data_IF_325113926016
#
_entry.id   IF_325113926016
#
_cell.length_a   1.000
_cell.length_b   1.000
_cell.length_c   1.000
_cell.angle_alpha   90.00
_cell.angle_beta   90.00
_cell.angle_gamma   90.00
#
_symmetry.space_group_name_H-M   'P 1'
#
loop_
_entity.id
_entity.type
_entity.pdbx_description
1 polymer ?
#
# COMPACT_ATOMS: atom_id res chain seq x y z
N UNK A 1 -7.49 -23.77 -3.54
CA UNK A 1 -7.19 -22.17 -2.82
C UNK A 1 -7.81 -21.18 -3.18
N UNK A 2 -8.22 -20.43 -2.52
CA UNK A 2 -9.25 -19.08 -2.97
C UNK A 2 -8.43 -18.66 -4.09
N UNK A 3 -9.07 -17.77 -4.98
CA UNK A 3 -8.80 -17.25 -5.89
C UNK A 3 -8.29 -15.51 -5.72
N UNK A 4 -7.21 -14.76 -6.22
CA UNK A 4 -6.78 -13.92 -5.90
C UNK A 4 -6.71 -13.17 -6.90
N UNK A 5 -7.26 -11.47 -6.85
CA UNK A 5 -6.19 -11.06 -7.88
C UNK A 5 -5.55 -9.60 -7.03
N UNK A 6 -4.64 -8.81 -7.75
CA UNK A 6 -3.62 -8.29 -7.89
C UNK A 6 -4.37 -7.10 -7.90
N UNK A 7 -4.47 -5.77 -7.40
CA UNK A 7 -4.99 -4.51 -7.54
C UNK A 7 -4.03 -3.67 -7.35
N UNK A 8 -3.71 -2.67 -8.97
CA UNK A 8 -2.43 -1.50 -8.32
C UNK A 8 -2.98 0.19 -8.59
N UNK A 9 -3.53 0.48 -8.14
CA UNK A 9 -3.73 2.16 -7.93
C UNK A 9 -3.05 2.84 -8.25
N UNK A 10 -3.08 3.65 -9.61
CA UNK A 10 -2.26 4.57 -10.22
C UNK A 10 -3.15 6.06 -10.69
N UNK A 11 -3.17 6.48 -9.96
CA UNK A 11 -3.89 7.92 -10.63
C UNK A 11 -3.00 8.82 -11.35
N UNK A 12 -3.14 9.55 -12.31
CA UNK A 12 -2.74 10.77 -12.61
C UNK A 12 -2.45 11.98 -12.24
N UNK A 13 -3.06 11.92 -11.26
CA UNK A 13 -3.26 13.19 -10.33
C UNK A 13 -2.24 12.96 -9.00
N UNK A 14 -0.60 12.62 -9.21
CA UNK A 14 0.17 12.97 -8.27
C UNK A 14 0.61 14.42 -7.86
N UNK A 15 0.36 14.74 -6.56
CA UNK A 15 0.40 16.01 -6.07
C UNK A 15 1.89 16.51 -5.11
N UNK A 16 2.08 15.50 -4.82
CA UNK A 16 3.25 15.88 -3.39
C UNK A 16 4.60 15.49 -4.12
N UNK A 17 4.70 13.82 -5.33
CA UNK A 17 5.49 14.01 -6.14
C UNK A 17 5.13 13.95 -7.72
N UNK A 18 5.26 14.80 -8.00
CA UNK A 18 4.67 14.43 -9.45
C UNK A 18 5.58 13.44 -10.51
N UNK A 19 3.77 12.96 -10.85
CA UNK A 19 4.14 11.69 -11.88
C UNK A 19 4.68 10.43 -11.05
N UNK A 20 4.30 10.99 -10.19
CA UNK A 20 4.29 9.49 -9.01
C UNK A 20 4.78 7.70 -9.43
N UNK A 21 3.90 7.41 -10.44
CA UNK A 21 3.59 6.32 -10.65
C UNK A 21 5.04 6.08 -11.83
N UNK A 22 4.95 6.70 -12.57
CA UNK A 22 5.65 6.66 -13.97
C UNK A 22 6.97 7.24 -13.51
N UNK A 23 7.74 8.09 -12.43
CA UNK A 23 8.94 8.65 -12.36
C UNK A 23 10.24 7.75 -12.33
N UNK A 24 10.92 7.07 -12.72
CA UNK A 24 11.85 6.25 -12.81
C UNK A 24 13.01 6.71 -11.14
N UNK A 25 12.84 5.22 -10.88
CA UNK A 25 13.53 4.88 -10.01
C UNK A 25 14.55 4.03 -10.56
N UNK A 26 16.24 3.75 -10.76
CA UNK A 26 17.24 3.01 -10.87
C UNK A 26 16.19 2.60 -12.25
N UNK A 27 16.15 3.25 -13.39
CA UNK A 27 15.76 2.94 -14.62
C UNK A 27 13.92 2.72 -14.46
N UNK A 28 13.36 2.22 -14.15
CA UNK A 28 12.33 1.43 -14.42
C UNK A 28 11.26 2.86 -13.85
N UNK A 29 9.83 2.83 -14.61
CA UNK A 29 8.97 3.18 -13.45
C UNK A 29 8.55 2.76 -12.17
N UNK A 30 7.97 3.73 -11.22
CA UNK A 30 7.92 3.40 -9.82
C UNK A 30 7.19 2.06 -10.21
N UNK A 31 5.99 2.36 -10.56
CA UNK A 31 4.73 1.39 -10.84
C UNK A 31 5.40 0.05 -11.59
N UNK A 32 6.36 -0.10 -12.34
CA UNK A 32 6.82 -1.55 -13.17
C UNK A 32 7.22 -2.33 -11.55
N UNK A 33 7.92 -1.82 -10.37
CA UNK A 33 8.25 -2.72 -9.50
C UNK A 33 6.83 -3.56 -8.94
N UNK A 34 5.93 -2.90 -8.34
CA UNK A 34 4.66 -2.82 -7.89
C UNK A 34 4.53 -4.08 -8.73
N UNK A 35 4.26 -3.85 -10.11
CA UNK A 35 3.78 -5.27 -11.30
C UNK A 35 4.59 -6.21 -11.09
N UNK A 36 6.08 -6.00 -11.42
CA UNK A 36 6.55 -6.93 -10.89
C UNK A 36 6.62 -7.66 -9.68
N UNK A 37 6.58 -7.45 -8.66
CA UNK A 37 6.08 -7.88 -7.17
C UNK A 37 5.01 -8.78 -7.11
N UNK A 38 3.85 -8.12 -7.83
CA UNK A 38 2.44 -8.99 -7.76
C UNK A 38 2.95 -10.17 -8.82
N UNK A 39 3.47 -10.23 -9.58
CA UNK A 39 3.97 -11.32 -10.50
C UNK A 39 4.38 -12.29 -10.29
N UNK A 40 5.84 -11.96 -9.44
CA UNK A 40 6.67 -12.65 -8.90
C UNK A 40 6.26 -13.37 -7.59
N UNK A 41 5.54 -12.72 -6.90
CA UNK A 41 4.62 -13.93 -5.80
C UNK A 41 3.91 -14.54 -6.38
N UNK A 42 3.12 -15.11 -7.20
CA UNK A 42 2.63 -16.35 -7.90
C UNK A 42 1.35 -16.77 -6.61
N UNK A 43 1.02 -16.14 -6.19
CA UNK A 43 -0.09 -16.28 -5.53
C UNK A 43 -1.40 -15.28 -6.58
N UNK A 44 -1.38 -14.44 -6.97
CA UNK A 44 -2.41 -13.97 -8.09
C UNK A 44 -2.75 -14.51 -9.22
N UNK A 45 -3.94 -14.88 -9.35
CA UNK A 45 -4.47 -15.41 -11.31
C UNK A 45 -4.43 -13.96 -11.68
N UNK A 46 -4.77 -13.03 -11.46
CA UNK A 46 -4.81 -11.25 -12.17
C UNK A 46 -3.49 -10.28 -11.49
N UNK A 47 -2.84 -9.55 -12.50
CA UNK A 47 -2.96 -8.18 -11.82
C UNK A 47 -3.24 -7.03 -12.86
N UNK A 48 -4.17 -6.49 -12.12
CA UNK A 48 -4.76 -5.70 -12.60
C UNK A 48 -4.19 -3.86 -12.25
N UNK A 49 -4.19 -2.99 -12.92
CA UNK A 49 -3.87 -1.34 -13.05
C UNK A 49 -4.86 -0.98 -13.03
N UNK A 50 -5.46 -0.43 -11.92
CA UNK A 50 -6.53 0.73 -11.97
C UNK A 50 -5.82 2.28 -12.07
N UNK A 51 -6.27 2.92 -13.37
CA UNK A 51 -5.80 4.19 -13.66
C UNK A 51 -6.55 4.94 -14.85
N UNK A 52 -6.76 6.12 -14.63
CA UNK A 52 -7.76 7.24 -15.45
C UNK A 52 -6.56 7.94 -16.29
N UNK A 53 -5.37 7.34 -16.26
CA UNK A 53 -4.36 7.54 -17.65
C UNK A 53 -4.47 6.43 -18.87
N UNK A 54 -4.86 6.66 -20.09
CA UNK A 54 -4.12 5.87 -21.04
C UNK A 54 -2.40 5.54 -21.04
N UNK A 55 -1.48 7.12 -20.60
CA UNK A 55 -0.17 6.80 -20.82
C UNK A 55 -0.09 6.41 -19.39
N UNK A 56 -0.65 6.13 -19.02
CA UNK A 56 -0.25 4.61 -16.98
C UNK A 56 -0.48 3.63 -17.55
N UNK A 57 -1.74 3.48 -18.53
CA UNK A 57 -2.20 2.23 -18.74
C UNK A 57 -1.61 1.57 -19.60
N UNK A 58 -0.52 2.46 -21.04
CA UNK A 58 0.17 1.97 -21.84
C UNK A 58 2.13 1.34 -20.72
N UNK A 59 1.97 1.93 -19.52
CA UNK A 59 3.00 1.81 -19.71
C UNK A 59 2.84 0.78 -18.67
N UNK A 60 1.67 0.29 -17.59
CA UNK A 60 1.20 -0.80 -17.01
C UNK A 60 1.04 -1.99 -17.83
N UNK A 61 0.69 -1.92 -19.01
CA UNK A 61 1.01 -2.78 -20.20
C UNK A 61 2.03 -3.32 -20.55
N UNK A 62 2.98 -2.66 -21.20
CA UNK A 62 4.04 -2.70 -20.99
C UNK A 62 4.92 -3.07 -20.18
N UNK A 63 4.75 -3.50 -18.69
CA UNK A 63 5.03 -4.31 -17.51
C UNK A 63 3.77 -5.68 -17.05
N UNK A 64 3.02 -5.87 -18.12
CA UNK A 64 2.14 -7.40 -18.30
C UNK A 64 1.52 -7.40 -16.98
N UNK A 65 0.61 -6.21 -16.73
CA UNK A 65 0.02 -5.88 -15.87
C UNK A 65 -1.49 -5.85 -16.60
N UNK A 66 -2.89 -6.45 -16.34
CA UNK A 66 -3.88 -6.21 -17.50
C UNK A 66 -4.63 -4.69 -16.93
N UNK A 67 -4.84 -3.94 -17.93
CA UNK A 67 -6.03 -2.60 -17.72
C UNK A 67 -6.99 -2.78 -18.73
N UNK A 68 -8.36 -3.36 -18.09
CA UNK A 68 -8.93 -3.64 -19.09
C UNK A 68 -10.22 -2.23 -19.05
N UNK A 69 -10.18 -1.41 -17.97
CA UNK A 69 -11.09 -0.21 -18.65
C UNK A 69 -9.50 1.09 -17.69
N UNK A 70 -10.26 1.71 -18.17
CA UNK A 70 -10.00 3.10 -17.38
C UNK A 70 -11.13 3.78 -16.01
N UNK A 71 -10.08 4.08 -15.28
CA UNK A 71 -10.93 4.26 -14.30
C UNK A 71 -11.93 5.77 -14.56
N UNK A 72 -12.91 5.87 -13.83
CA UNK A 72 -13.87 7.26 -13.94
C UNK A 72 -13.04 8.25 -13.00
N UNK A 73 -12.76 9.58 -13.84
CA UNK A 73 -12.29 10.52 -13.37
C UNK A 73 -12.45 10.87 -11.75
N UNK A 74 -14.05 10.89 -11.57
CA UNK A 74 -14.48 11.07 -10.60
C UNK A 74 -14.14 10.09 -8.75
N UNK A 75 -13.95 9.06 -9.64
CA UNK A 75 -12.79 8.18 -8.55
C UNK A 75 -11.36 8.10 -8.55
N UNK A 76 -11.18 8.91 -9.18
CA UNK A 76 -8.94 9.84 -9.37
C UNK A 76 -8.79 10.93 -8.70
N UNK A 77 -9.88 11.65 -7.83
CA UNK A 77 -9.61 12.80 -7.38
C UNK A 77 -8.44 12.70 -6.56
N UNK A 78 -7.97 14.14 -5.45
CA UNK A 78 -6.83 13.84 -4.62
C UNK A 78 -7.70 13.18 -3.06
N UNK A 79 -9.21 13.49 -3.61
CA UNK A 79 -10.08 13.14 -1.69
C UNK A 79 -11.19 11.76 -1.86
N UNK A 80 -10.59 11.48 -3.61
CA UNK A 80 -11.26 10.09 -3.79
C UNK A 80 -10.96 8.67 -2.81
N UNK A 81 -12.27 7.90 -1.79
CA UNK A 81 -11.69 7.02 -0.90
C UNK A 81 -11.14 5.37 -1.98
N UNK A 82 -10.50 4.82 -1.26
CA UNK A 82 -10.15 3.85 -2.29
C UNK A 82 -11.47 2.83 -2.37
N UNK A 83 -12.31 3.03 -1.82
CA UNK A 83 -13.30 1.85 -1.87
C UNK A 83 -13.87 2.08 -3.17
N UNK A 84 -14.27 3.30 -3.45
CA UNK A 84 -14.89 3.73 -4.33
C UNK A 84 -14.44 3.19 -6.03
N UNK A 85 -13.39 3.46 -6.01
CA UNK A 85 -12.25 2.27 -7.12
C UNK A 85 -12.42 1.19 -7.17
N UNK A 86 -11.65 0.53 -6.09
CA UNK A 86 -11.79 -0.43 -5.68
C UNK A 86 -12.85 -1.58 -5.74
N UNK A 87 -14.24 -0.37 -5.79
CA UNK A 87 -15.88 -1.59 -5.67
C UNK A 87 -16.01 -1.46 -7.09
N UNK A 88 -15.89 -0.50 -7.64
CA UNK A 88 -15.80 -0.16 -9.14
C UNK A 88 -15.22 -1.40 -10.34
N UNK A 89 -13.86 -1.27 -9.50
CA UNK A 89 -12.97 -1.71 -10.20
C UNK A 89 -13.50 -3.77 -9.99
N UNK A 90 -13.58 -3.91 -8.94
CA UNK A 90 -14.16 -5.38 -8.97
C UNK A 90 -15.46 -5.68 -9.40
N UNK A 91 -16.85 -5.06 -9.30
CA UNK A 91 -17.99 -5.04 -10.28
C UNK A 91 -17.36 -5.21 -11.66
N UNK A 92 -16.46 -4.41 -12.29
CA UNK A 92 -16.39 -4.85 -13.57
C UNK A 92 -15.69 -5.84 -14.46
N UNK A 93 -14.67 -6.47 -13.44
CA UNK A 93 -14.12 -7.55 -13.47
C UNK A 93 -14.52 -8.54 -14.41
N UNK A 94 -14.33 -9.46 -15.13
CA UNK A 94 -15.04 -10.34 -15.99
C UNK A 94 -15.04 -11.80 -15.07
N UNK A 95 -14.10 -11.86 -14.06
CA UNK A 95 -14.22 -12.74 -13.45
C UNK A 95 -14.68 -12.31 -11.98
N UNK A 96 -14.84 -13.26 -11.08
CA UNK A 96 -14.80 -13.27 -9.92
C UNK A 96 -13.93 -13.79 -8.86
N UNK A 97 -13.10 -12.92 -7.84
CA UNK A 97 -12.38 -13.09 -7.05
C UNK A 97 -12.23 -13.20 -5.17
N UNK A 98 -11.97 -14.68 -4.85
CA UNK A 98 -12.14 -14.98 -3.29
C UNK A 98 -12.28 -13.88 -2.72
N UNK A 99 -10.42 -13.19 -3.02
CA UNK A 99 -9.09 -12.14 -2.37
C UNK A 99 -8.93 -11.21 -3.37
N UNK A 100 -8.90 -9.93 -3.02
CA UNK A 100 -8.32 -9.47 -3.48
C UNK A 100 -6.93 -8.68 -3.02
N UNK A 101 -6.15 -8.23 -3.14
CA UNK A 101 -4.43 -7.10 -2.95
C UNK A 101 -4.66 -5.84 -3.19
N UNK A 102 -4.83 -4.92 -2.31
CA UNK A 102 -3.83 -3.47 -3.10
C UNK A 102 -2.16 -3.33 -3.12
N UNK A 103 -2.16 -2.95 -3.84
CA UNK A 103 -0.36 -3.48 -4.63
C UNK A 103 -0.25 -2.02 -4.67
N UNK A 104 0.58 -1.35 -3.90
CA UNK A 104 0.95 0.26 -4.06
C UNK A 104 2.25 0.23 -4.41
N UNK A 105 2.15 1.17 -5.92
CA UNK A 105 2.99 1.24 -6.25
C UNK A 105 4.36 2.35 -5.33
N UNK A 106 4.09 2.95 -4.52
CA UNK A 106 4.85 4.07 -3.54
C UNK A 106 5.51 2.87 -2.15
N UNK A 107 5.58 1.57 -2.22
CA UNK A 107 6.39 0.42 -1.55
C UNK A 107 7.18 0.22 -2.52
N UNK A 108 8.56 0.48 -3.28
CA UNK A 108 9.14 -0.04 -3.75
C UNK A 108 10.29 -1.24 -3.44
N UNK A 109 10.41 -1.46 -2.15
CA UNK A 109 11.44 -2.34 -1.06
C UNK A 109 10.73 -3.28 -1.18
N UNK A 110 9.36 -3.70 -1.31
CA UNK A 110 8.68 -4.88 -0.81
C UNK A 110 8.63 -6.17 -1.77
N UNK A 111 9.54 -7.19 -1.71
CA UNK A 111 9.19 -8.15 -2.21
C UNK A 111 7.81 -8.91 -2.44
N UNK A 112 8.63 -10.07 -3.26
CA UNK A 112 7.36 -10.76 -3.77
C UNK A 112 6.49 -11.62 -2.74
N UNK A 113 7.90 -11.93 -1.55
CA UNK A 113 7.88 -12.79 -0.25
C UNK A 113 6.57 -12.70 0.44
N UNK A 114 6.29 -10.89 0.48
CA UNK A 114 5.19 -10.33 1.68
C UNK A 114 3.97 -10.32 1.42
N UNK A 115 4.41 -10.32 -0.35
CA UNK A 115 2.42 -11.22 -0.04
C UNK A 115 2.53 -12.95 -0.05
N UNK A 116 2.92 -13.60 -0.37
CA UNK A 116 2.83 -15.28 0.15
C UNK A 116 2.59 -15.09 1.20
N UNK A 117 3.75 -14.49 2.45
CA UNK A 117 3.75 -14.89 3.81
C UNK A 117 1.91 -13.98 4.31
N UNK A 118 2.00 -13.07 3.73
CA UNK A 118 0.62 -12.26 3.80
C UNK A 118 -1.02 -12.82 3.68
N UNK A 119 -0.87 -13.26 2.55
CA UNK A 119 -1.64 -14.68 1.91
C UNK A 119 -1.71 -15.84 3.46
N UNK A 120 -0.72 -16.34 3.02
CA UNK A 120 -0.73 -17.41 4.12
C UNK A 120 -1.47 -17.06 5.56
N UNK A 121 -0.76 -16.06 6.10
CA UNK A 121 -1.26 -15.49 7.60
C UNK A 121 -2.50 -15.12 7.27
N UNK A 122 -3.14 -14.58 6.41
CA UNK A 122 -4.94 -14.04 6.43
C UNK A 122 -5.35 -15.72 6.68
N UNK A 123 -4.95 -16.85 5.51
CA UNK A 123 -5.96 -18.35 5.53
C UNK A 123 -5.49 -18.15 7.00
N UNK A 124 -4.72 -18.77 7.57
CA UNK A 124 -3.68 -19.30 8.63
C UNK A 124 -5.32 -18.30 9.82
N UNK A 125 -5.73 -17.42 9.63
CA UNK A 125 -6.36 -16.83 10.81
C UNK A 125 -8.06 -16.74 10.17
N UNK A 126 -8.57 -17.83 10.24
CA UNK A 126 -10.19 -17.55 10.25
C UNK A 126 -11.12 -16.53 10.42
N UNK A 127 -10.77 -15.88 11.48
CA UNK A 127 -11.33 -14.68 11.89
C UNK A 127 -11.26 -13.47 11.19
N UNK A 128 -10.08 -13.12 10.52
CA UNK A 128 -9.58 -12.22 9.91
C UNK A 128 -10.78 -12.16 8.33
N UNK A 129 -10.92 -10.87 8.22
CA UNK A 129 -12.02 -10.23 7.10
C UNK A 129 -10.31 -9.88 6.07
N UNK A 130 -9.59 -9.28 6.52
CA UNK A 130 -8.35 -8.73 6.14
C UNK A 130 -7.35 -9.00 6.94
N UNK A 131 -5.73 -8.66 6.46
CA UNK A 131 -4.57 -8.40 6.81
C UNK A 131 -3.75 -7.48 6.18
N UNK A 132 -2.99 -6.34 7.05
CA UNK A 132 -2.97 -4.90 7.00
C UNK A 132 -1.50 -4.97 7.21
N UNK A 133 -0.41 -4.59 6.82
CA UNK A 133 0.65 -4.21 7.50
C UNK A 133 1.08 -3.36 8.05
N UNK A 134 1.57 -3.63 9.22
CA UNK A 134 1.52 -2.38 10.18
C UNK A 134 3.56 -2.41 10.70
N UNK A 135 3.98 -2.00 11.21
CA UNK A 135 5.21 -1.68 11.89
C UNK A 135 5.00 -1.28 13.21
N UNK A 136 6.16 -1.05 14.10
CA UNK A 136 6.21 -0.65 15.50
C UNK A 136 6.71 0.71 15.44
N UNK A 137 5.95 2.04 15.83
CA UNK A 137 6.29 3.21 16.63
C UNK A 137 7.09 3.29 16.73
N UNK A 138 8.16 4.33 16.03
CA UNK A 138 9.10 5.15 16.55
C UNK A 138 9.06 6.67 17.20
N UNK A 139 7.36 6.88 16.96
CA UNK A 139 6.72 8.24 18.11
C UNK A 139 5.68 7.50 18.53
N UNK A 140 5.50 7.24 19.75
CA UNK A 140 4.26 6.66 20.39
C UNK A 140 3.33 7.69 20.84
N UNK A 141 2.21 6.93 20.10
CA UNK A 141 0.91 8.23 20.04
C UNK A 141 0.30 8.70 21.52
N UNK A 142 0.72 8.46 22.20
CA UNK A 142 0.44 8.99 23.96
C UNK A 142 1.25 9.38 24.02
N UNK A 143 2.42 10.20 23.22
CA UNK A 143 3.30 11.57 23.30
C UNK A 143 3.04 12.46 22.48
N UNK A 144 2.00 12.45 21.63
CA UNK A 144 1.31 13.03 20.70
C UNK A 144 0.36 14.08 21.18
N UNK A 145 0.24 15.17 20.53
CA UNK A 145 -0.10 16.76 21.15
C UNK A 145 -1.22 17.45 20.23
N UNK A 146 -2.54 17.48 20.08
CA UNK A 146 -3.37 18.58 19.31
C UNK A 146 -2.68 20.33 19.65
N UNK A 147 -2.44 20.88 19.04
CA UNK A 147 -2.18 22.56 19.53
C UNK A 147 -3.42 22.91 19.04
N UNK A 148 -3.87 24.01 20.03
CA UNK A 148 -5.38 24.76 20.34
C UNK A 148 -5.04 26.30 20.45
N UNK A 149 -4.31 26.78 19.32
CA UNK A 149 -3.63 28.32 19.29
C UNK A 149 -2.55 28.54 20.18
N UNK A 150 -2.23 29.22 21.23
CA UNK A 150 -0.84 28.76 22.43
C UNK A 150 -1.31 27.80 23.29
N UNK A 151 -2.48 26.98 23.28
CA UNK A 151 -1.96 26.05 24.25
C UNK A 151 -2.31 24.21 23.39
N UNK A 152 -2.09 22.98 24.70
CA UNK A 152 -1.72 21.76 23.43
C UNK A 152 -2.81 20.89 24.46
N UNK A 153 -3.35 19.73 23.80
CA UNK A 153 -3.82 18.84 24.71
C UNK A 153 -3.55 17.74 24.48
N UNK A 154 -3.08 16.43 24.54
CA UNK A 154 -2.86 14.87 24.14
C UNK A 154 -4.06 14.47 23.47
N UNK A 155 -3.72 14.24 22.09
CA UNK A 155 -3.81 13.70 20.87
C UNK A 155 -4.74 12.48 21.79
N UNK A 156 -4.41 11.68 22.28
CA UNK A 156 -5.36 10.14 23.23
C UNK A 156 -6.08 10.93 24.44
N UNK A 157 -6.78 10.71 25.13
CA UNK A 157 -7.65 10.80 26.54
C UNK A 157 -6.67 9.77 27.31
N UNK A 158 -6.29 10.65 27.97
CA UNK A 158 -5.51 9.53 28.70
C UNK A 158 -5.99 9.51 30.78
N UNK A 159 -7.12 10.36 30.95
CA UNK A 159 -7.56 10.95 31.97
C UNK A 159 -7.82 9.44 32.85
N UNK A 160 -8.12 8.13 32.37
CA UNK A 160 -8.37 7.10 33.28
C UNK A 160 -6.85 6.56 33.53
N UNK A 161 -6.08 6.73 33.02
CA UNK A 161 -4.73 6.22 33.30
C UNK A 161 -4.27 6.91 35.14
N UNK A 162 -3.34 6.20 35.88
CA UNK A 162 -2.54 6.32 36.64
C UNK A 162 -1.83 7.48 36.74
N UNK A 163 -1.34 7.02 35.37
CA UNK A 163 0.25 7.89 34.46
C UNK A 163 -0.09 8.45 33.51
N UNK A 164 0.08 9.51 33.17
CA UNK A 164 -0.85 9.55 31.90
C UNK A 164 0.60 9.29 31.00
N UNK A 165 0.09 8.27 29.85
CA UNK A 165 1.57 8.42 29.07
C UNK A 165 2.56 9.59 28.58
N UNK A 166 2.07 10.55 28.52
CA UNK A 166 2.81 11.43 27.52
C UNK A 166 3.96 11.97 28.87
N UNK A 167 3.91 11.40 30.38
CA UNK A 167 4.43 12.16 31.58
C UNK A 167 5.16 10.57 31.66
N UNK A 168 4.91 9.54 31.36
CA UNK A 168 5.54 8.44 31.88
C UNK A 168 7.22 8.05 31.10
N UNK A 169 8.06 7.11 31.32
CA UNK A 169 8.96 6.56 30.55
C UNK A 169 8.65 5.92 29.68
N UNK A 170 9.44 5.95 28.14
CA UNK A 170 9.13 5.46 27.09
C UNK A 170 8.77 3.80 27.18
N UNK A 171 9.69 3.51 28.01
CA UNK A 171 9.93 1.97 28.05
C UNK A 171 8.87 0.81 28.95
N UNK A 172 8.00 2.19 29.67
CA UNK A 172 6.82 1.45 30.12
C UNK A 172 5.34 1.69 29.23
N UNK A 173 5.59 2.25 28.30
CA UNK A 173 4.65 2.58 27.51
C UNK A 173 3.87 1.44 26.55
N UNK A 174 3.12 0.97 26.66
CA UNK A 174 2.32 -0.56 25.52
C UNK A 174 3.23 -0.48 23.92
N UNK A 175 3.19 -1.60 23.56
CA UNK A 175 3.80 -1.64 22.45
C UNK A 175 2.52 -0.74 21.33
N UNK A 176 2.80 -0.17 20.33
CA UNK A 176 1.95 0.49 19.35
C UNK A 176 2.75 0.53 17.84
N UNK A 177 1.39 0.19 17.02
CA UNK A 177 2.19 -0.26 15.54
C UNK A 177 1.16 1.22 14.94
N UNK A 178 2.47 1.12 13.63
CA UNK A 178 1.36 2.35 13.01
C UNK A 178 1.01 1.34 11.59
N UNK A 179 0.01 1.59 10.84
CA UNK A 179 0.09 1.35 9.67
C UNK A 179 0.83 1.52 8.86
N UNK A 180 1.27 0.51 7.76
CA UNK A 180 2.13 0.97 6.17
C UNK A 180 1.29 0.26 5.14
N UNK A 181 1.64 1.12 3.91
CA UNK A 181 1.18 0.47 2.78
C UNK A 181 1.47 -0.65 2.11
N UNK A 182 2.22 -1.45 2.79
CA UNK A 182 3.62 -2.24 2.12
C UNK A 182 2.11 -3.65 1.71
N UNK A 183 1.47 -4.01 2.48
CA UNK A 183 0.63 -5.51 2.34
C UNK A 183 -0.96 -4.99 2.94
N UNK A 184 -1.74 -5.16 2.01
CA UNK A 184 -3.34 -5.23 1.99
C UNK A 184 -3.66 -6.28 1.43
N UNK A 185 -4.67 -7.22 1.66
CA UNK A 185 -5.24 -8.02 1.41
C UNK A 185 -6.41 -8.35 2.25
N UNK A 186 -7.87 -8.34 1.61
CA UNK A 186 -8.76 -8.52 2.22
C UNK A 186 -9.72 -9.56 1.39
N UNK A 187 -10.54 -10.19 2.05
CA UNK A 187 -12.21 -11.02 1.35
C UNK A 187 -12.32 -10.48 0.53
N UNK A 188 -12.56 -10.17 -0.84
CA UNK A 188 -13.57 -9.74 -1.79
C UNK A 188 -15.50 -9.05 -1.02
N UNK A 189 -15.76 -10.35 -0.37
CA UNK A 189 -17.26 -10.02 0.11
C UNK A 189 -16.90 -8.66 1.20
N UNK A 190 -15.88 -8.47 1.67
CA UNK A 190 -16.20 -7.33 2.47
C UNK A 190 -16.79 -6.24 1.73
N UNK A 191 -16.23 -5.90 0.72
CA UNK A 191 -16.64 -4.82 0.29
C UNK A 191 -17.91 -4.66 -0.56
N UNK A 192 -18.78 -5.41 -0.56
CA UNK A 192 -20.03 -5.61 -0.50
C UNK A 192 -20.44 -5.77 0.69
N UNK A 193 -20.30 -6.44 2.05
CA UNK A 193 -21.17 -6.83 2.89
C UNK A 193 -20.66 -5.66 4.01
N UNK A 194 -19.76 -4.51 3.78
CA UNK A 194 -19.23 -3.60 5.19
C UNK A 194 -19.27 -2.60 3.99
N UNK A 195 -19.34 -2.12 3.09
CA UNK A 195 -18.81 -0.67 2.43
C UNK A 195 -17.60 -0.71 2.64
N UNK A 196 -16.48 -1.34 3.26
CA UNK A 196 -15.08 -1.08 3.61
C UNK A 196 -14.30 -1.77 2.59
N UNK A 197 -12.49 -1.34 2.83
CA UNK A 197 -11.47 -2.40 2.50
C UNK A 197 -11.23 -3.11 2.92
N UNK A 198 -11.53 -3.07 4.38
CA UNK A 198 -10.89 -3.99 5.47
C UNK A 198 -11.97 -4.57 6.50
N UNK A 199 -12.90 -4.63 6.11
CA UNK A 199 -13.71 -5.33 7.50
C UNK A 199 -14.20 -4.64 8.22
N UNK A 200 -14.17 -5.77 9.74
CA UNK A 200 -14.67 -5.39 10.77
C UNK A 200 -12.96 -6.20 11.92
N UNK A 201 -12.62 -7.56 11.38
CA UNK A 201 -11.39 -7.44 11.67
C UNK A 201 -10.39 -8.09 11.11
N UNK A 202 -9.07 -7.10 11.53
CA UNK A 202 -8.22 -7.23 10.85
C UNK A 202 -7.05 -7.84 11.19
N UNK A 203 -6.17 -8.52 10.61
CA UNK A 203 -4.78 -9.42 10.70
C UNK A 203 -3.36 -8.94 10.98
N UNK A 204 -2.87 -8.47 11.91
CA UNK A 204 -1.29 -7.57 11.41
C UNK A 204 -0.45 -8.61 10.67
N UNK A 205 0.00 -7.62 9.79
CA UNK A 205 1.43 -7.92 9.03
C UNK A 205 2.45 -7.34 9.80
N UNK A 206 3.30 -7.35 10.43
CA UNK A 206 4.23 -7.30 10.77
C UNK A 206 5.55 -7.10 9.62
N UNK A 207 5.99 -6.24 9.16
CA UNK A 207 7.07 -5.46 8.25
C UNK A 207 8.38 -5.63 9.18
N UNK A 208 8.92 -5.89 7.95
CA UNK A 208 10.63 -5.78 8.31
C UNK A 208 11.45 -4.83 7.37
N UNK A 209 12.55 -4.41 8.04
CA UNK A 209 13.88 -3.86 7.10
C UNK A 209 13.35 -2.34 5.90
N UNK A 210 13.00 -2.83 4.89
CA UNK A 210 13.00 -1.72 4.06
C UNK A 210 11.41 -1.92 3.91
N UNK A 211 10.34 -2.97 4.11
CA UNK A 211 9.55 -3.67 3.20
C UNK A 211 8.57 -2.41 3.29
N UNK A 212 8.26 -1.87 4.80
CA UNK A 212 6.81 -0.78 5.18
C UNK A 212 7.26 0.69 4.78
N UNK A 213 8.59 0.87 3.90
CA UNK A 213 9.23 2.23 3.31
C UNK A 213 8.15 2.77 2.64
N UNK A 214 7.89 3.89 2.27
CA UNK A 214 6.82 4.43 1.64
C UNK A 214 7.13 5.96 0.93
N UNK A 215 6.93 6.21 -0.07
CA UNK A 215 7.67 7.18 -1.10
C UNK A 215 6.20 7.80 -0.69
N UNK A 216 6.25 9.11 0.05
CA UNK A 216 4.82 10.27 -0.11
C UNK A 216 5.54 11.17 -0.72
N UNK A 217 6.65 12.05 -0.17
CA UNK A 217 6.72 13.02 -0.81
C UNK A 217 8.16 13.16 -1.92
N UNK A 218 9.07 14.04 -1.97
CA UNK A 218 9.84 14.35 -2.66
C UNK A 218 11.52 13.88 -1.60
N UNK A 219 11.20 13.60 -0.28
CA UNK A 219 12.47 13.52 0.45
C UNK A 219 12.66 11.83 0.84
N UNK A 220 11.21 11.42 0.83
CA UNK A 220 10.93 10.22 0.25
C UNK A 220 11.68 9.45 -0.65
N UNK A 221 11.41 10.22 -1.86
CA UNK A 221 11.91 9.72 -3.22
C UNK A 221 13.73 10.00 -3.40
N UNK A 222 13.71 10.83 -2.47
CA UNK A 222 15.37 11.02 -2.48
C UNK A 222 16.42 9.75 -2.03
N UNK A 223 15.72 9.39 -0.55
CA UNK A 223 15.87 8.80 0.25
C UNK A 223 15.72 7.38 -0.58
N UNK A 224 14.73 7.03 -1.16
CA UNK A 224 14.85 6.20 -2.10
C UNK A 224 15.75 5.45 -2.72
N UNK A 225 16.08 6.75 -3.63
CA UNK A 225 17.18 6.67 -4.43
C UNK A 225 18.40 6.48 -3.78
N UNK A 226 19.12 6.95 -2.65
CA UNK A 226 19.95 6.99 -1.62
C UNK A 226 20.30 5.43 -1.16
N UNK A 227 18.90 4.76 -1.12
CA UNK A 227 19.08 3.38 -0.84
C UNK A 227 19.26 2.25 -1.20
N UNK A 228 19.07 2.56 -2.74
CA UNK A 228 18.89 1.82 -3.67
C UNK A 228 20.77 2.04 -4.61
N UNK A 229 20.91 3.44 -4.45
CA UNK A 229 22.60 3.63 -5.03
C UNK A 229 23.62 3.24 -3.71
N UNK A 230 23.53 2.81 -2.83
CA UNK A 230 23.90 2.55 -1.81
C UNK A 230 23.94 0.98 -1.07
N UNK A 231 23.49 0.29 -1.91
CA UNK A 231 22.84 -1.06 -1.76
C UNK A 231 22.20 -1.56 -0.59
N UNK A 232 21.86 -0.48 0.08
CA UNK A 232 21.52 -0.58 1.61
C UNK A 232 20.01 -1.50 1.34
N UNK A 233 19.09 -1.16 -0.06
CA UNK A 233 17.99 -1.83 0.42
C UNK A 233 17.64 -2.30 -0.96
N UNK A 234 17.35 -3.26 -1.56
CA UNK A 234 17.02 -4.12 -2.89
C UNK A 234 15.69 -3.86 -3.67
N UNK A 235 15.87 -3.66 -4.62
CA UNK A 235 14.56 -3.56 -5.52
C UNK A 235 13.96 -4.83 -5.96
N UNK A 236 12.91 -5.01 -6.16
CA UNK A 236 12.27 -6.22 -7.33
C UNK A 236 13.25 -6.46 -8.31
N UNK A 237 13.52 -7.15 -8.85
CA UNK A 237 13.64 -8.06 -10.37
C UNK A 237 12.83 -7.28 -11.57
N UNK A 238 12.79 -6.51 -12.16
CA UNK A 238 12.48 -6.35 -13.22
C UNK A 238 12.59 -6.79 -14.47
N UNK A 239 12.10 -7.95 -15.09
CA UNK A 239 12.61 -8.50 -16.23
C UNK A 239 12.23 -8.12 -17.53
N UNK A 240 11.43 -7.17 -17.46
CA UNK A 240 10.85 -6.36 -19.18
C UNK A 240 11.57 -5.41 -19.20
N UNK A 241 12.45 -4.96 -20.31
CA UNK A 241 12.87 -3.67 -21.00
C UNK A 241 12.39 -2.31 -20.00
N UNK A 242 13.22 -1.42 -19.70
CA UNK A 242 12.63 -0.21 -19.16
C UNK A 242 11.20 0.27 -20.66
N UNK A 243 10.21 1.12 -20.36
CA UNK A 243 9.68 1.43 -20.92
C UNK A 243 8.78 2.58 -20.22
N UNK A 244 8.35 3.70 -21.41
CA UNK A 244 8.91 4.14 -22.40
C UNK A 244 10.66 4.13 -22.47
N UNK A 245 11.39 4.17 -23.46
CA UNK A 245 12.51 3.50 -23.93
C UNK A 245 13.04 4.54 -23.29
N UNK A 246 14.42 5.14 -22.75
CA UNK A 246 15.16 6.01 -21.90
C UNK A 246 15.14 6.84 -23.41
N UNK A 247 15.56 8.57 -23.28
CA UNK A 247 15.51 9.43 -24.75
C UNK A 247 17.12 9.40 -24.89
#
# INVERSE_FOLDING_TARGET
MPTAVALIPARSGSERVPRKNVRRLAGHPLIAYAIATAQQAGVFERVVCSTDSEEIAEIARSYGADVPFLRPTEYATATSPDIEWLAYTLDRLPETYDLFALVRATNPFRGPDAFRRGLEQLLDTPAAESIRAVERVKQHPGKMWVLEGATMRPLLDQAHLDVAWHAGQYQALPEVYVQNSALEIAWTRVVTETGTREGRVLAPFLTSGYEGFNVDDEEDWKRAQALVESGTASLPAVERPPYPPPA
#
